data_IF_849403954896
#
_entry.id   IF_849403954896
#
_cell.length_a   1.000
_cell.length_b   1.000
_cell.length_c   1.000
_cell.angle_alpha   90.00
_cell.angle_beta   90.00
_cell.angle_gamma   90.00
#
_symmetry.space_group_name_H-M   'P 1'
#
loop_
_entity.id
_entity.type
_entity.pdbx_description
1 polymer ?
#
# COMPACT_ATOMS: atom_id res chain seq x y z
N UNK A 1 -33.39 -54.69 -39.74
CA UNK A 1 -32.12 -54.03 -38.98
C UNK A 1 -32.49 -54.04 -37.62
N UNK A 2 -31.31 -53.88 -36.75
CA UNK A 2 -31.11 -54.25 -35.27
C UNK A 2 -31.73 -53.17 -34.16
N UNK A 3 -32.42 -53.42 -33.31
CA UNK A 3 -32.56 -52.00 -32.82
C UNK A 3 -31.14 -52.00 -31.50
N UNK A 4 -30.63 -50.91 -31.82
CA UNK A 4 -29.53 -50.16 -30.93
C UNK A 4 -30.03 -49.91 -29.33
N UNK A 5 -29.06 -51.02 -28.27
CA UNK A 5 -29.48 -51.01 -26.90
C UNK A 5 -28.75 -49.99 -26.30
N UNK A 6 -29.31 -48.10 -26.02
CA UNK A 6 -28.35 -47.15 -25.28
C UNK A 6 -28.05 -47.69 -23.87
N UNK A 7 -27.09 -47.83 -23.43
CA UNK A 7 -26.59 -48.83 -22.08
C UNK A 7 -26.51 -46.80 -21.32
N UNK A 8 -27.54 -46.83 -20.77
CA UNK A 8 -27.00 -45.40 -19.59
C UNK A 8 -26.60 -45.97 -18.62
N UNK A 9 -25.07 -45.01 -18.11
CA UNK A 9 -23.90 -45.56 -17.57
C UNK A 9 -24.30 -44.47 -16.35
N UNK A 10 -24.72 -44.70 -15.07
CA UNK A 10 -24.89 -44.04 -13.90
C UNK A 10 -23.78 -44.15 -12.97
N UNK A 11 -23.31 -42.60 -12.82
CA UNK A 11 -22.00 -42.48 -11.98
C UNK A 11 -22.29 -42.92 -10.53
N UNK A 12 -21.16 -43.39 -10.02
CA UNK A 12 -21.31 -43.58 -8.44
C UNK A 12 -21.82 -42.18 -7.70
N UNK A 13 -21.62 -42.49 -6.31
CA UNK A 13 -22.44 -41.80 -5.31
C UNK A 13 -21.21 -41.12 -5.50
N UNK A 14 -20.98 -39.55 -5.50
CA UNK A 14 -20.11 -39.06 -4.61
C UNK A 14 -19.84 -38.99 -3.01
N UNK A 15 -19.15 -39.55 -2.66
CA UNK A 15 -19.13 -39.41 -0.70
C UNK A 15 -19.23 -37.98 -0.24
N UNK A 16 -20.04 -37.60 0.45
CA UNK A 16 -20.35 -36.25 1.70
C UNK A 16 -19.23 -36.15 2.21
N UNK A 17 -18.32 -34.94 1.66
CA UNK A 17 -16.96 -34.42 2.45
C UNK A 17 -18.22 -34.34 3.72
N UNK A 18 -17.45 -34.57 5.13
CA UNK A 18 -17.29 -34.30 6.32
C UNK A 18 -17.87 -32.66 6.14
N UNK A 19 -19.05 -32.18 6.87
CA UNK A 19 -18.64 -30.80 7.22
C UNK A 19 -17.99 -30.65 8.69
N UNK A 20 -16.83 -29.84 8.79
CA UNK A 20 -16.02 -29.64 9.93
C UNK A 20 -17.18 -28.77 11.48
N UNK A 21 -17.52 -29.04 12.08
CA UNK A 21 -18.02 -28.68 13.34
C UNK A 21 -17.29 -27.22 13.87
N UNK A 22 -17.38 -26.43 13.89
CA UNK A 22 -16.61 -25.12 14.31
C UNK A 22 -17.71 -23.98 13.98
N UNK A 23 -18.70 -23.83 14.07
CA UNK A 23 -19.66 -22.26 13.97
C UNK A 23 -19.23 -21.82 15.34
N UNK A 24 -18.71 -20.54 15.78
CA UNK A 24 -18.65 -20.19 17.12
C UNK A 24 -20.40 -19.39 16.57
N UNK A 25 -21.47 -19.65 16.94
CA UNK A 25 -22.88 -19.06 18.03
C UNK A 25 -22.26 -17.82 18.34
N UNK A 26 -22.36 -16.54 17.80
CA UNK A 26 -22.65 -15.34 18.90
C UNK A 26 -23.47 -15.70 20.32
N UNK A 27 -23.61 -15.18 21.30
CA UNK A 27 -24.81 -15.23 21.85
C UNK A 27 -25.32 -13.88 22.01
N UNK A 28 -26.22 -14.65 22.11
CA UNK A 28 -27.53 -13.42 22.15
C UNK A 28 -27.47 -12.09 22.79
N UNK A 29 -27.42 -11.20 22.31
CA UNK A 29 -27.39 -9.97 23.59
C UNK A 29 -28.77 -9.25 23.32
N UNK A 30 -29.79 -9.16 24.52
CA UNK A 30 -30.67 -8.95 23.98
C UNK A 30 -30.82 -7.77 24.22
N UNK A 31 -31.84 -7.35 23.00
CA UNK A 31 -32.15 -5.72 22.67
C UNK A 31 -32.71 -5.10 24.18
N UNK A 32 -32.21 -4.11 24.47
CA UNK A 32 -33.11 -3.54 25.63
C UNK A 32 -32.90 -2.13 24.98
N UNK A 33 -34.39 -1.18 24.73
CA UNK A 33 -35.17 -0.20 24.37
C UNK A 33 -34.63 0.87 25.58
N UNK A 34 -33.72 1.77 25.25
CA UNK A 34 -33.55 3.38 25.56
C UNK A 34 -32.52 3.64 25.44
N UNK A 35 -32.42 4.86 24.47
CA UNK A 35 -31.92 6.28 25.23
C UNK A 35 -31.06 6.83 23.95
N UNK A 36 -31.91 7.28 22.89
CA UNK A 36 -31.24 8.46 22.13
C UNK A 36 -30.15 9.54 22.33
N UNK A 37 -28.99 9.41 22.09
CA UNK A 37 -28.19 11.17 22.37
C UNK A 37 -28.40 11.94 21.26
N UNK A 38 -28.28 12.86 21.71
CA UNK A 38 -28.64 14.45 21.02
C UNK A 38 -27.47 14.07 19.65
N UNK A 39 -27.93 14.46 18.43
CA UNK A 39 -27.11 14.57 17.23
C UNK A 39 -26.36 16.10 17.61
N UNK A 40 -25.25 16.26 17.55
CA UNK A 40 -24.33 17.48 17.23
C UNK A 40 -24.92 18.27 15.79
N UNK A 41 -25.60 19.52 15.79
CA UNK A 41 -25.32 20.12 14.93
C UNK A 41 -24.26 20.85 14.37
N UNK A 42 -23.24 20.38 13.39
CA UNK A 42 -22.30 21.62 13.42
C UNK A 42 -22.63 22.47 11.68
N UNK A 43 -23.00 23.15 12.22
CA UNK A 43 -23.29 24.39 11.20
C UNK A 43 -21.74 24.28 10.14
N UNK A 44 -22.23 24.36 8.86
CA UNK A 44 -21.22 25.12 8.09
C UNK A 44 -20.36 26.26 8.01
N UNK A 45 -18.98 25.90 7.78
CA UNK A 45 -18.68 27.68 7.44
C UNK A 45 -16.54 27.11 7.30
N UNK A 46 -16.33 27.13 5.94
CA UNK A 46 -15.62 27.67 5.55
C UNK A 46 -14.79 26.27 4.61
N UNK A 47 -15.63 26.69 3.29
CA UNK A 47 -15.15 26.14 1.79
C UNK A 47 -13.89 27.08 1.45
N UNK A 48 -12.63 26.00 1.65
CA UNK A 48 -11.36 26.71 0.90
C UNK A 48 -11.00 25.56 -0.02
N UNK A 49 -10.99 25.58 -1.10
CA UNK A 49 -10.66 25.15 -2.48
C UNK A 49 -9.52 24.48 -2.33
N UNK A 50 -9.09 23.52 -1.66
CA UNK A 50 -7.90 22.53 -2.31
C UNK A 50 -8.61 21.48 -3.16
N UNK A 51 -9.36 21.02 -3.69
CA UNK A 51 -10.02 20.11 -4.37
C UNK A 51 -8.83 20.03 -5.37
N UNK A 52 -8.11 18.93 -5.71
CA UNK A 52 -7.70 18.20 -6.75
C UNK A 52 -8.74 17.17 -7.44
N UNK A 53 -9.67 18.30 -8.04
CA UNK A 53 -10.09 18.40 -9.16
C UNK A 53 -9.68 17.03 -10.26
N UNK A 54 -9.92 16.02 -10.30
CA UNK A 54 -9.63 14.81 -10.64
C UNK A 54 -10.73 14.48 -11.36
N UNK A 55 -11.43 15.85 -12.28
CA UNK A 55 -12.32 16.04 -13.29
C UNK A 55 -12.70 17.30 -14.05
N UNK A 56 -12.19 17.77 -14.89
CA UNK A 56 -11.95 18.64 -15.90
C UNK A 56 -11.56 18.39 -17.39
N UNK A 57 -11.68 16.87 -17.62
CA UNK A 57 -11.17 16.95 -18.89
C UNK A 57 -12.94 16.55 -19.57
N UNK A 58 -13.40 17.54 -20.95
CA UNK A 58 -14.71 17.67 -21.02
C UNK A 58 -14.07 16.56 -22.62
N UNK A 59 -14.44 15.35 -22.61
CA UNK A 59 -14.39 13.97 -23.64
C UNK A 59 -14.39 13.05 -23.49
N UNK A 60 -15.97 12.28 -23.25
CA UNK A 60 -15.91 10.63 -23.22
C UNK A 60 -15.24 9.86 -22.08
N UNK A 61 -15.40 8.60 -21.92
CA UNK A 61 -15.42 7.69 -21.16
C UNK A 61 -13.79 7.56 -20.79
N UNK A 62 -12.71 8.27 -20.14
CA UNK A 62 -11.23 7.42 -19.79
C UNK A 62 -11.60 6.95 -19.21
N UNK A 63 -11.17 5.46 -19.73
CA UNK A 63 -10.55 4.51 -18.55
C UNK A 63 -9.47 5.13 -17.63
N UNK A 64 -9.69 5.11 -16.37
CA UNK A 64 -8.54 5.52 -15.47
C UNK A 64 -7.34 5.14 -16.02
N UNK A 65 -6.75 6.31 -15.98
CA UNK A 65 -5.49 5.96 -16.95
C UNK A 65 -4.69 5.46 -15.85
N UNK A 66 -4.34 4.82 -14.54
CA UNK A 66 -3.98 4.80 -13.89
C UNK A 66 -3.93 3.06 -13.56
N UNK A 67 -2.89 2.02 -13.38
CA UNK A 67 -3.75 0.78 -12.76
C UNK A 67 -4.01 0.78 -11.49
N UNK A 68 -3.17 1.07 -10.15
CA UNK A 68 -3.04 1.55 -9.37
C UNK A 68 -4.03 2.69 -9.07
N UNK A 69 -5.15 2.68 -7.98
CA UNK A 69 -5.38 3.94 -7.72
C UNK A 69 -5.50 4.57 -6.36
N UNK A 70 -5.12 5.91 -5.93
CA UNK A 70 -4.81 6.21 -4.51
C UNK A 70 -5.86 5.78 -3.52
N UNK A 71 -5.56 5.33 -2.33
CA UNK A 71 -6.14 4.76 -1.41
C UNK A 71 -5.86 3.13 -1.64
N UNK A 72 -5.47 2.47 -2.69
CA UNK A 72 -5.01 1.41 -2.76
C UNK A 72 -3.96 1.36 -1.92
N UNK A 73 -4.27 -0.25 -0.54
CA UNK A 73 -3.03 -0.75 -0.22
C UNK A 73 -2.35 -1.83 -1.53
N UNK A 74 -1.21 -1.73 -1.61
CA UNK A 74 -0.24 -2.32 -2.23
C UNK A 74 1.08 -3.26 -1.64
N UNK A 75 1.17 -4.91 -2.14
CA UNK A 75 2.39 -5.21 -1.62
C UNK A 75 3.54 -4.62 -2.50
N UNK A 76 4.73 -4.89 -2.22
CA UNK A 76 5.94 -4.21 -3.36
C UNK A 76 7.02 -5.42 -2.88
N UNK A 77 8.17 -5.32 -3.73
CA UNK A 77 9.58 -5.49 -3.59
C UNK A 77 10.18 -4.93 -4.49
N UNK A 78 11.55 -4.29 -4.38
CA UNK A 78 12.57 -4.21 -5.10
C UNK A 78 12.46 -5.18 -6.76
N UNK A 79 12.48 -4.66 -7.63
CA UNK A 79 13.05 -5.59 -9.23
C UNK A 79 14.44 -5.54 -9.02
N UNK A 80 15.24 -6.46 -8.39
CA UNK A 80 16.80 -6.39 -8.46
C UNK A 80 16.96 -6.87 -10.07
N UNK A 81 16.43 -7.64 -10.46
CA UNK A 81 16.70 -7.51 -11.90
C UNK A 81 16.23 -6.42 -12.85
N UNK A 82 15.51 -5.45 -12.98
CA UNK A 82 15.50 -4.41 -13.29
C UNK A 82 16.64 -3.16 -12.86
N UNK A 83 16.92 -3.82 -12.54
CA UNK A 83 17.87 -2.86 -11.19
C UNK A 83 19.46 -3.10 -11.65
N UNK A 84 19.67 -4.36 -12.07
CA UNK A 84 20.58 -4.93 -12.32
C UNK A 84 20.94 -5.02 -14.08
N UNK A 85 19.83 -4.21 -14.85
CA UNK A 85 20.17 -4.27 -15.98
C UNK A 85 20.40 -2.81 -16.40
N UNK A 86 20.78 -1.90 -15.39
CA UNK A 86 21.92 -0.83 -15.23
C UNK A 86 22.53 -0.65 -15.24
N UNK A 87 23.84 -2.15 -15.08
CA UNK A 87 24.96 -2.28 -14.97
C UNK A 87 25.01 -3.46 -15.99
N UNK A 88 26.79 -3.10 -16.44
CA UNK A 88 26.90 -4.10 -17.53
C UNK A 88 27.27 -5.52 -16.67
N UNK A 89 26.84 -6.34 -17.11
CA UNK A 89 26.54 -7.81 -17.06
C UNK A 89 28.35 -8.54 -16.27
N UNK A 90 28.12 -8.85 -15.27
CA UNK A 90 28.93 -9.42 -14.72
C UNK A 90 30.25 -8.50 -13.94
N UNK A 91 29.96 -7.17 -13.41
CA UNK A 91 30.32 -6.43 -12.82
C UNK A 91 30.00 -6.36 -11.47
N UNK A 92 31.06 -6.80 -10.63
CA UNK A 92 30.49 -6.02 -9.05
C UNK A 92 28.95 -5.82 -8.94
N UNK A 93 28.82 -4.28 -9.30
CA UNK A 93 27.81 -4.25 -9.03
C UNK A 93 26.73 -4.71 -9.36
N UNK A 94 26.28 -5.31 -10.75
CA UNK A 94 25.61 -6.24 -11.51
C UNK A 94 25.40 -7.20 -10.60
N UNK A 95 26.64 -7.75 -9.88
CA UNK A 95 26.40 -9.45 -9.21
C UNK A 95 25.76 -8.89 -7.62
N UNK A 96 26.21 -8.03 -7.01
CA UNK A 96 25.15 -7.36 -5.94
C UNK A 96 24.56 -6.98 -6.08
N UNK A 97 23.81 -6.72 -6.90
CA UNK A 97 22.41 -6.37 -7.09
C UNK A 97 21.32 -7.51 -7.27
N UNK A 98 22.16 -8.34 -8.01
CA UNK A 98 21.73 -9.55 -7.98
C UNK A 98 21.40 -10.97 -7.12
N UNK A 99 22.28 -10.68 -6.45
CA UNK A 99 22.06 -11.49 -4.66
C UNK A 99 21.90 -10.63 -4.00
N UNK A 100 21.40 -9.22 -3.75
CA UNK A 100 20.37 -8.42 -3.23
C UNK A 100 19.11 -9.23 -2.60
N UNK A 101 19.18 -9.33 -0.83
CA UNK A 101 17.75 -10.02 0.00
C UNK A 101 17.00 -9.10 -0.65
N UNK A 102 15.69 -9.58 -1.50
CA UNK A 102 14.36 -9.16 -1.75
C UNK A 102 13.18 -9.35 -0.87
N UNK A 103 12.80 -8.42 0.19
CA UNK A 103 12.03 -8.42 1.06
C UNK A 103 10.66 -7.79 0.51
N UNK A 104 9.34 -8.24 0.96
CA UNK A 104 8.37 -7.76 0.35
C UNK A 104 7.67 -6.79 1.36
N UNK A 105 7.20 -5.86 1.13
CA UNK A 105 6.19 -4.73 2.17
C UNK A 105 4.89 -4.53 1.55
N UNK A 106 4.42 -3.90 2.86
CA UNK A 106 2.96 -3.49 2.29
C UNK A 106 3.06 -1.79 2.49
N UNK A 107 2.19 -0.99 1.58
CA UNK A 107 1.95 -0.09 1.37
C UNK A 107 1.04 0.71 1.03
N UNK A 108 -0.09 1.91 1.37
CA UNK A 108 -1.00 2.92 1.04
C UNK A 108 -0.42 3.45 0.33
N UNK A 109 -1.08 3.99 -1.14
CA UNK A 109 -1.18 4.80 -2.51
C UNK A 109 -1.01 5.65 -1.59
N UNK A 110 -1.05 6.83 -1.90
CA UNK A 110 -1.17 8.47 -1.52
C UNK A 110 -1.42 8.92 -3.12
N UNK A 111 -0.64 8.76 -4.03
CA UNK A 111 -0.42 9.18 -5.62
C UNK A 111 -0.15 8.71 -6.52
N UNK A 112 -0.38 8.61 -7.38
CA UNK A 112 -0.20 7.79 -8.88
C UNK A 112 0.05 8.95 -9.79
N UNK A 113 0.99 8.55 -10.36
CA UNK A 113 1.35 9.21 -11.59
C UNK A 113 1.69 8.43 -13.19
N UNK A 114 1.58 9.19 -13.92
CA UNK A 114 2.00 8.46 -15.04
C UNK A 114 2.50 9.08 -16.30
N UNK A 115 3.88 9.03 -16.81
CA UNK A 115 4.32 9.64 -17.79
C UNK A 115 4.47 8.84 -19.20
N UNK A 116 5.12 9.23 -20.28
CA UNK A 116 5.79 8.45 -21.29
C UNK A 116 7.35 9.23 -20.83
N UNK A 117 8.22 8.35 -20.57
CA UNK A 117 9.80 8.26 -20.93
C UNK A 117 9.59 8.96 -22.78
N UNK A 118 11.02 9.89 -22.72
CA UNK A 118 11.32 10.79 -24.36
C UNK A 118 11.00 9.55 -25.34
N UNK A 119 10.28 9.70 -26.13
CA UNK A 119 11.08 8.96 -27.43
C UNK A 119 12.56 8.65 -27.84
N UNK A 120 13.45 7.74 -27.60
CA UNK A 120 14.58 7.67 -27.87
C UNK A 120 15.16 8.11 -29.06
N UNK A 121 16.44 8.20 -29.81
CA UNK A 121 16.79 8.94 -30.98
C UNK A 121 16.82 7.44 -31.85
N UNK A 122 16.77 6.76 -31.34
CA UNK A 122 16.59 5.30 -32.71
C UNK A 122 14.82 5.03 -33.27
N UNK A 123 13.40 5.94 -32.67
CA UNK A 123 12.60 5.95 -33.11
C UNK A 123 11.29 5.32 -32.21
N UNK A 124 12.60 4.65 -31.79
CA UNK A 124 11.06 4.00 -30.67
C UNK A 124 10.65 5.10 -29.91
N UNK A 125 8.95 4.27 -29.95
CA UNK A 125 8.13 5.02 -28.83
C UNK A 125 8.39 5.04 -27.63
N UNK A 126 8.29 6.13 -26.67
CA UNK A 126 8.55 6.10 -25.72
C UNK A 126 8.26 4.73 -24.32
N UNK A 127 8.43 4.46 -23.55
CA UNK A 127 7.96 3.83 -22.69
C UNK A 127 6.95 4.54 -21.51
N UNK A 128 5.76 4.24 -21.50
CA UNK A 128 4.63 4.79 -20.33
C UNK A 128 5.42 3.86 -19.37
N UNK A 129 5.88 4.63 -18.15
CA UNK A 129 6.30 4.81 -16.80
C UNK A 129 4.47 5.16 -15.88
N UNK A 130 4.58 4.00 -15.13
CA UNK A 130 3.73 4.60 -13.77
C UNK A 130 4.89 4.19 -12.66
N UNK A 131 4.24 5.45 -12.02
CA UNK A 131 4.93 5.66 -10.61
C UNK A 131 3.93 5.92 -9.46
N UNK A 132 4.45 5.28 -8.01
CA UNK A 132 3.36 5.74 -7.15
C UNK A 132 4.18 6.32 -5.86
N UNK A 133 3.22 7.18 -5.16
CA UNK A 133 3.81 7.19 -3.62
C UNK A 133 2.88 6.52 -2.92
N UNK A 134 3.99 5.70 -1.67
CA UNK A 134 3.48 4.88 -0.97
C UNK A 134 3.51 5.25 0.48
N UNK A 135 3.01 4.87 1.17
CA UNK A 135 3.45 4.99 2.95
C UNK A 135 3.24 3.75 3.43
N UNK A 136 4.27 3.36 4.11
CA UNK A 136 4.63 1.97 4.43
C UNK A 136 3.17 1.61 5.71
N UNK A 137 3.25 0.22 5.91
CA UNK A 137 2.19 -0.01 7.18
C UNK A 137 3.39 -0.73 7.90
N UNK A 138 2.89 -1.00 9.20
CA UNK A 138 4.27 -1.91 9.85
C UNK A 138 3.27 -2.38 10.80
N UNK A 139 4.31 -3.51 11.68
CA UNK A 139 3.69 -4.28 12.80
C UNK A 139 4.07 -3.22 14.33
N UNK A 140 4.98 -2.44 13.97
CA UNK A 140 5.13 -1.54 15.19
C UNK A 140 5.21 -0.01 14.84
N UNK A 141 5.11 0.96 15.66
CA UNK A 141 5.00 2.50 15.79
C UNK A 141 6.68 2.51 15.70
N UNK A 142 7.05 3.91 15.13
CA UNK A 142 9.04 4.78 15.44
C UNK A 142 8.65 4.25 16.95
N UNK A 143 9.76 4.45 17.21
CA UNK A 143 10.82 4.05 18.51
C UNK A 143 11.26 5.64 19.21
N UNK A 144 11.18 6.59 18.21
CA UNK A 144 12.20 7.53 18.62
C UNK A 144 10.97 8.68 18.61
N UNK A 145 11.75 9.70 20.31
CA UNK A 145 10.74 10.57 20.76
C UNK A 145 10.57 11.40 19.32
N UNK A 146 9.16 12.27 20.22
CA UNK A 146 8.39 12.98 19.08
C UNK A 146 7.51 12.30 17.84
N UNK A 147 7.68 11.36 17.61
CA UNK A 147 7.50 10.23 16.48
C UNK A 147 6.06 9.50 16.29
N UNK A 148 5.43 9.17 17.83
CA UNK A 148 4.77 8.56 18.22
C UNK A 148 3.43 8.75 17.67
N UNK A 149 2.97 9.86 17.49
CA UNK A 149 1.64 10.63 16.75
C UNK A 149 1.62 10.03 15.09
N UNK A 150 2.73 9.43 14.47
CA UNK A 150 3.55 9.83 13.06
C UNK A 150 2.36 8.58 12.07
N UNK A 151 0.98 8.01 12.85
CA UNK A 151 0.64 6.67 12.27
C UNK A 151 -0.86 6.62 12.58
N UNK A 152 -1.53 5.86 11.90
CA UNK A 152 -2.83 5.67 12.35
C UNK A 152 -3.23 3.80 12.46
N UNK A 153 -3.78 3.54 13.21
CA UNK A 153 -3.91 2.38 13.69
C UNK A 153 -5.44 1.73 12.18
N UNK A 154 -4.77 0.68 11.18
CA UNK A 154 -5.37 -0.23 10.54
C UNK A 154 -6.56 -1.42 11.02
N UNK A 155 -7.76 -1.16 10.69
CA UNK A 155 -8.59 -2.12 10.93
C UNK A 155 -8.42 -3.63 10.47
N UNK A 156 -8.25 -5.14 11.17
CA UNK A 156 -8.56 -5.18 12.72
C UNK A 156 -7.84 -4.87 13.58
N UNK A 157 -8.18 -3.55 14.70
CA UNK A 157 -6.87 -3.37 15.36
C UNK A 157 -7.57 -3.57 16.71
N UNK A 158 -6.86 -4.18 18.15
CA UNK A 158 -7.27 -4.83 19.19
C UNK A 158 -7.84 -3.88 20.14
N UNK A 159 -6.93 -2.33 20.50
CA UNK A 159 -6.47 -1.77 21.15
C UNK A 159 -6.49 -0.04 20.93
N UNK A 160 -7.62 0.39 21.01
CA UNK A 160 -7.34 1.52 21.03
C UNK A 160 -8.40 2.75 21.16
N UNK A 161 -8.37 3.49 21.46
CA UNK A 161 -9.11 5.13 21.77
C UNK A 161 -9.31 5.76 19.84
N UNK A 162 -8.06 5.65 19.39
CA UNK A 162 -8.13 5.83 18.12
C UNK A 162 -8.93 5.11 17.27
N UNK A 163 -9.50 6.17 16.49
CA UNK A 163 -10.60 5.59 15.27
C UNK A 163 -9.76 5.40 14.21
N UNK A 164 -9.90 3.24 14.05
CA UNK A 164 -8.93 3.08 13.02
C UNK A 164 -9.55 3.06 11.48
N UNK A 165 -8.30 3.00 10.32
CA UNK A 165 -8.92 2.94 9.15
C UNK A 165 -9.33 1.51 8.75
N UNK A 166 -10.34 2.40 8.00
CA UNK A 166 -11.25 0.85 7.22
C UNK A 166 -10.90 0.50 5.66
N UNK A 167 -10.87 -0.90 5.44
CA UNK A 167 -10.67 -1.09 4.03
C UNK A 167 -12.25 -1.64 3.84
N UNK A 168 -12.40 -1.45 2.41
CA UNK A 168 -13.78 -1.65 2.15
C UNK A 168 -14.07 -3.33 1.59
N UNK A 169 -12.66 -4.16 1.64
CA UNK A 169 -12.03 -5.66 1.79
C UNK A 169 -11.40 -5.59 2.97
N UNK A 170 -11.74 -6.70 3.44
CA UNK A 170 -11.12 -6.83 4.90
C UNK A 170 -9.87 -7.00 4.74
N UNK A 171 -8.61 -6.56 5.79
CA UNK A 171 -7.28 -6.25 5.41
C UNK A 171 -6.62 -7.86 6.06
N UNK A 172 -5.82 -8.10 5.43
CA UNK A 172 -5.41 -9.85 6.03
C UNK A 172 -4.87 -9.30 7.33
N UNK A 173 -3.92 -8.26 8.02
CA UNK A 173 -3.12 -8.44 8.73
C UNK A 173 -3.89 -7.25 10.29
N UNK A 174 -3.95 -7.65 11.44
CA UNK A 174 -4.17 -7.82 12.31
C UNK A 174 -3.22 -6.57 12.97
N UNK A 175 -3.68 -5.54 13.89
CA UNK A 175 -2.81 -4.89 14.81
C UNK A 175 -1.32 -4.24 13.78
N UNK A 176 -2.15 -3.67 12.50
CA UNK A 176 -1.10 -2.86 11.89
C UNK A 176 -1.24 -1.13 11.96
N UNK A 177 -0.04 -0.74 11.78
CA UNK A 177 -0.02 0.97 11.98
C UNK A 177 0.28 1.07 10.11
N UNK A 178 -0.77 2.68 10.09
CA UNK A 178 0.16 2.85 8.42
C UNK A 178 0.36 4.21 8.99
N UNK A 179 1.58 4.41 8.44
CA UNK A 179 2.58 5.45 8.76
C UNK A 179 2.06 6.69 8.27
N UNK A 180 2.16 7.90 8.59
CA UNK A 180 1.68 9.26 7.56
C UNK A 180 2.96 9.95 6.68
N UNK A 181 4.04 9.61 7.25
CA UNK A 181 5.19 10.46 6.66
C UNK A 181 5.81 9.43 5.95
N UNK A 182 6.49 8.30 6.34
CA UNK A 182 7.24 7.29 6.15
C UNK A 182 6.65 6.58 5.10
N UNK A 183 7.63 6.30 3.95
CA UNK A 183 6.64 5.97 2.64
C UNK A 183 8.14 5.90 1.57
N UNK A 184 7.74 5.65 0.09
CA UNK A 184 8.63 5.56 -0.82
C UNK A 184 7.90 6.07 -2.58
N UNK A 185 8.68 6.21 -3.09
CA UNK A 185 8.17 6.80 -4.48
C UNK A 185 8.58 5.01 -5.48
N UNK A 186 7.89 4.65 -5.90
CA UNK A 186 8.05 3.60 -6.74
C UNK A 186 7.74 3.57 -8.37
N UNK A 187 8.41 3.26 -8.90
CA UNK A 187 7.79 2.68 -10.13
C UNK A 187 8.04 1.64 -10.89
N UNK A 188 6.88 1.45 -11.05
CA UNK A 188 6.20 -0.22 -11.53
C UNK A 188 6.77 -0.97 -12.83
N UNK A 189 7.56 -1.65 -12.58
CA UNK A 189 8.54 -2.52 -13.73
C UNK A 189 7.75 -3.45 -13.99
N UNK A 190 7.42 -4.15 -12.72
CA UNK A 190 6.21 -5.37 -12.49
C UNK A 190 4.50 -4.83 -12.25
N UNK A 191 3.26 -5.35 -12.18
CA UNK A 191 2.52 -5.49 -12.12
C UNK A 191 1.41 -6.56 -12.06
N UNK A 192 1.52 -7.09 -11.05
CA UNK A 192 0.91 -8.73 -10.30
C UNK A 192 -0.66 -8.22 -10.46
N UNK A 193 -1.68 -8.86 -11.07
CA UNK A 193 -2.79 -8.44 -11.24
C UNK A 193 -3.75 -9.17 -9.94
N UNK A 194 -4.63 -8.75 -9.67
CA UNK A 194 -5.19 -9.82 -8.86
C UNK A 194 -7.21 -9.41 -8.59
N UNK A 195 -7.81 -10.23 -8.72
CA UNK A 195 -9.09 -9.81 -8.78
C UNK A 195 -9.73 -9.24 -7.23
N UNK A 196 -8.47 -9.90 -5.80
CA UNK A 196 -8.74 -8.75 -4.52
C UNK A 196 -7.90 -7.53 -4.81
N UNK A 197 -8.52 -6.86 -4.07
CA UNK A 197 -8.22 -5.70 -3.63
C UNK A 197 -8.53 -4.58 -2.58
N UNK A 198 -7.53 -4.15 -1.50
CA UNK A 198 -7.96 -3.46 -0.38
C UNK A 198 -7.59 -1.76 -0.63
N UNK A 199 -8.50 -1.15 -0.65
CA UNK A 199 -8.99 0.06 -1.16
C UNK A 199 -9.40 0.57 0.47
N UNK A 200 -8.61 1.61 0.85
CA UNK A 200 -9.38 2.32 2.40
C UNK A 200 -11.04 2.67 1.67
N UNK A 201 -11.80 2.87 2.54
CA UNK A 201 -13.28 3.56 2.46
C UNK A 201 -12.92 4.93 1.88
N UNK A 202 -13.25 5.85 1.33
CA UNK A 202 -12.91 7.01 0.71
C UNK A 202 -13.15 7.87 1.98
N UNK A 203 -13.76 8.42 2.87
CA UNK A 203 -13.51 8.91 4.11
C UNK A 203 -12.48 8.86 4.92
N UNK A 204 -12.20 7.89 4.82
CA UNK A 204 -10.84 7.07 5.98
C UNK A 204 -9.32 7.43 5.12
N UNK A 205 -9.27 7.74 3.38
CA UNK A 205 -8.18 8.08 2.97
C UNK A 205 -8.42 9.43 2.79
N UNK A 206 -9.65 10.42 2.74
CA UNK A 206 -9.35 11.82 3.17
C UNK A 206 -8.83 11.80 4.37
N UNK A 207 -8.95 11.14 5.56
CA UNK A 207 -8.72 11.11 6.94
C UNK A 207 -7.28 11.31 6.87
N UNK A 208 -6.86 9.89 6.06
CA UNK A 208 -5.07 10.07 6.22
C UNK A 208 -4.60 10.62 5.69
N UNK A 209 -4.73 11.36 4.56
CA UNK A 209 -4.08 12.62 3.78
C UNK A 209 -4.53 13.96 4.63
N UNK A 210 -5.44 13.81 6.21
CA UNK A 210 -5.89 15.09 6.59
C UNK A 210 -4.12 14.80 7.67
N UNK A 211 -4.38 13.82 7.86
CA UNK A 211 -3.30 13.38 9.12
C UNK A 211 -1.96 13.62 8.46
N UNK A 212 -1.50 12.85 7.62
CA UNK A 212 -0.74 12.73 6.66
C UNK A 212 0.15 14.48 6.36
N UNK A 213 -0.78 15.53 6.29
CA UNK A 213 -0.53 16.81 5.67
C UNK A 213 -0.04 17.48 6.96
N UNK A 214 -0.94 17.44 8.03
CA UNK A 214 -0.42 17.97 9.30
C UNK A 214 1.07 17.22 10.07
N UNK A 215 1.25 16.19 9.83
CA UNK A 215 2.20 15.58 9.65
C UNK A 215 3.38 15.66 9.51
N UNK A 216 3.45 16.02 8.47
CA UNK A 216 4.62 16.17 7.16
C UNK A 216 5.80 17.86 8.07
N UNK A 217 5.32 19.04 8.37
CA UNK A 217 5.28 19.82 9.05
C UNK A 217 5.93 19.81 10.13
N UNK A 218 5.51 18.68 10.96
CA UNK A 218 5.95 18.75 12.84
C UNK A 218 7.25 17.84 12.17
N UNK A 219 7.45 16.48 11.83
CA UNK A 219 8.76 16.47 10.97
C UNK A 219 9.78 17.66 10.90
N UNK A 220 9.70 18.53 9.93
CA UNK A 220 10.37 19.42 9.88
C UNK A 220 10.80 19.93 11.08
N UNK A 221 9.95 20.50 12.06
CA UNK A 221 9.76 21.10 13.00
C UNK A 221 11.02 20.14 13.48
N UNK A 222 10.58 18.98 13.91
CA UNK A 222 11.77 18.26 14.95
C UNK A 222 13.38 18.13 14.33
N UNK A 223 13.26 18.36 13.14
CA UNK A 223 14.44 18.31 12.29
C UNK A 223 15.12 19.78 12.51
N UNK A 224 14.38 20.74 13.02
CA UNK A 224 14.73 21.91 13.33
C UNK A 224 15.18 22.24 14.70
N UNK A 225 14.83 21.06 15.66
CA UNK A 225 14.88 20.96 17.34
C UNK A 225 16.55 20.71 17.56
N UNK A 226 17.67 20.97 17.17
CA UNK A 226 18.76 20.61 17.75
C UNK A 226 18.98 19.23 18.11
N UNK A 227 18.46 18.00 17.74
CA UNK A 227 18.42 16.59 17.16
C UNK A 227 20.20 16.27 17.27
N UNK A 228 20.37 15.41 17.36
CA UNK A 228 21.94 14.52 17.78
C UNK A 228 21.89 14.20 16.00
N UNK A 229 23.02 14.27 15.60
CA UNK A 229 23.30 13.88 14.23
C UNK A 229 22.67 12.88 14.02
N UNK A 230 22.57 11.67 14.89
CA UNK A 230 22.08 10.39 14.47
C UNK A 230 20.50 10.50 14.33
N UNK A 231 20.05 11.13 15.05
CA UNK A 231 18.29 11.14 15.02
C UNK A 231 18.03 12.38 14.02
N UNK A 232 18.78 12.66 13.65
CA UNK A 232 18.62 14.02 12.26
C UNK A 232 18.25 12.29 10.82
N UNK A 233 19.49 12.23 10.85
CA UNK A 233 19.69 10.98 9.77
C UNK A 233 18.38 9.87 9.80
N UNK A 234 17.89 9.76 10.48
CA UNK A 234 16.80 8.36 10.86
C UNK A 234 15.38 9.44 10.51
N UNK A 235 15.27 10.83 11.37
CA UNK A 235 14.00 11.70 10.83
C UNK A 235 14.23 11.98 9.21
N UNK A 236 15.57 11.91 8.48
CA UNK A 236 15.47 12.33 7.24
C UNK A 236 14.73 10.73 6.28
N UNK A 237 15.47 9.32 7.02
CA UNK A 237 14.92 8.18 6.23
C UNK A 237 13.33 7.99 6.31
N UNK A 238 13.03 8.62 7.48
CA UNK A 238 11.03 8.32 7.58
C UNK A 238 10.42 9.46 6.26
N UNK A 239 11.07 9.97 6.12
CA UNK A 239 10.64 11.00 4.65
C UNK A 239 10.18 10.25 3.30
N UNK A 240 9.10 10.15 2.59
CA UNK A 240 9.26 9.66 1.31
C UNK A 240 10.39 10.33 0.36
N UNK A 241 11.35 9.38 -0.09
CA UNK A 241 12.12 10.37 -1.07
C UNK A 241 11.41 10.54 -2.41
N UNK A 242 12.63 11.35 -2.69
CA UNK A 242 11.95 11.87 -3.83
C UNK A 242 12.26 11.38 -5.20
N UNK A 243 13.58 10.31 -5.48
CA UNK A 243 13.79 9.34 -6.50
C UNK A 243 12.83 7.89 -6.25
N UNK A 244 12.73 7.80 -7.43
CA UNK A 244 11.53 6.68 -7.71
C UNK A 244 12.83 5.02 -7.79
N UNK A 245 12.32 4.35 -7.04
CA UNK A 245 12.48 2.85 -7.02
C UNK A 245 12.20 2.38 -7.72
N UNK A 246 12.69 1.23 -8.87
CA UNK A 246 11.94 0.12 -9.62
C UNK A 246 11.55 -0.84 -8.77
N UNK A 247 10.41 -1.49 -8.60
CA UNK A 247 9.49 -2.41 -8.42
C UNK A 247 8.57 -3.27 -8.77
N UNK A 248 8.55 -4.57 -8.19
CA UNK A 248 7.35 -5.31 -8.49
C UNK A 248 5.86 -5.07 -7.77
N UNK A 249 4.99 -5.00 -8.05
CA UNK A 249 3.92 -4.65 -7.16
C UNK A 249 2.99 -5.84 -7.26
N UNK A 250 2.37 -6.68 -6.52
CA UNK A 250 1.41 -7.16 -6.33
C UNK A 250 0.08 -6.35 -5.29
N UNK A 251 -1.43 -6.43 -6.30
CA UNK A 251 -2.26 -6.17 -5.85
C UNK A 251 -2.68 -6.74 -4.90
N UNK A 252 -2.60 -8.00 -4.42
CA UNK A 252 -3.19 -8.91 -3.41
C UNK A 252 -1.71 -8.52 -2.49
N UNK A 253 -2.45 -7.89 -1.10
CA UNK A 253 -1.78 -7.68 -0.08
C UNK A 253 -1.16 -9.08 1.02
N UNK A 254 -2.04 -10.07 0.26
CA UNK A 254 -1.55 -11.26 0.83
C UNK A 254 -0.37 -11.67 0.38
N UNK A 255 -0.31 -11.89 -0.85
CA UNK A 255 1.16 -11.94 -1.15
C UNK A 255 2.56 -11.35 -0.02
N UNK A 256 2.69 -10.83 0.31
CA UNK A 256 3.73 -9.92 1.19
C UNK A 256 3.43 -10.71 2.68
N UNK A 257 4.61 -11.82 2.61
CA UNK A 257 5.29 -12.38 3.51
C UNK A 257 6.07 -11.86 4.44
N UNK A 258 5.13 -10.63 5.05
CA UNK A 258 5.45 -9.10 5.66
C UNK A 258 6.52 -9.31 6.67
N UNK A 259 7.79 -8.46 6.36
CA UNK A 259 8.46 -8.45 7.98
C UNK A 259 7.74 -6.93 8.52
N UNK A 260 7.79 -7.30 9.85
CA UNK A 260 7.05 -6.32 10.95
C UNK A 260 7.76 -4.84 10.78
N UNK A 261 8.85 -4.46 10.12
CA UNK A 261 9.51 -3.29 10.37
C UNK A 261 9.56 -3.25 9.06
N UNK A 262 9.35 -1.38 8.61
CA UNK A 262 10.07 -1.37 7.28
C UNK A 262 11.17 -0.28 7.41
N UNK A 263 11.80 -0.15 8.40
CA UNK A 263 12.89 0.40 8.51
C UNK A 263 14.46 -0.23 7.68
N UNK A 264 14.07 -2.02 7.58
CA UNK A 264 14.81 -2.86 6.86
C UNK A 264 15.10 -1.93 5.18
N UNK A 265 13.55 -1.91 4.99
CA UNK A 265 13.71 -1.62 3.81
C UNK A 265 14.73 -0.07 3.23
N UNK A 266 14.79 0.52 4.24
CA UNK A 266 15.64 1.85 3.87
C UNK A 266 16.98 1.26 4.44
N UNK A 267 17.32 0.69 5.04
CA UNK A 267 18.87 0.04 5.22
C UNK A 267 18.89 -0.45 4.09
N UNK A 268 18.08 -1.51 3.38
CA UNK A 268 18.23 -2.11 1.96
C UNK A 268 18.74 -0.89 0.96
N UNK A 269 17.49 -0.28 0.58
CA UNK A 269 17.57 1.24 0.02
C UNK A 269 19.40 1.74 -0.48
N UNK A 270 18.98 1.95 1.19
CA UNK A 270 20.46 3.23 0.98
C UNK A 270 21.72 2.05 0.74
N UNK A 271 21.59 0.91 1.24
CA UNK A 271 22.99 0.26 0.75
C UNK A 271 22.97 0.28 -0.76
N UNK A 272 21.66 0.26 -1.40
CA UNK A 272 21.53 -0.10 -3.03
C UNK A 272 21.51 1.22 -3.52
N UNK A 273 21.39 2.59 -3.41
CA UNK A 273 22.12 3.61 -3.30
C UNK A 273 23.87 3.90 -3.57
N UNK A 274 24.67 3.34 -2.70
CA UNK A 274 26.36 2.97 -2.86
C UNK A 274 26.27 2.14 -3.89
N UNK A 275 25.94 1.77 -5.35
CA UNK A 275 25.58 0.88 -6.12
C UNK A 275 24.88 1.74 -7.30
N UNK A 276 24.09 2.77 -7.17
CA UNK A 276 23.23 3.18 -8.61
C UNK A 276 23.36 4.45 -8.63
N UNK A 277 24.24 5.37 -7.21
CA UNK A 277 24.63 6.78 -7.34
C UNK A 277 26.17 6.54 -7.31
#
# INVERSE_FOLDING_TARGET
MKPQQVHLSIPPPSFARPISPCCFTAPESHFSNNDTPPIPSYTSGLTREYSWNASTFVGGPTTATWRIQPGAYIAFALDTEAIAERFPIGSEAYESVQLFPVNRYIGLVSASYSYNEEDTSDGSKGRSVEELVVHYVAGSVPRLPGLESLWMPISPFSDFENASLNTTTLFPLKDRYQWTTFGARLRIEHLHESSLQFPLVEDDFVRFEEQAAIDYPSMAELQASELGAEDSFVVDLLKVPSFSLPVQVWRDVREATCRDDPIEFVAEVSALERYVL
#
